data_IF_076999612980
#
_entry.id   IF_076999612980
#
_cell.length_a   1.000
_cell.length_b   1.000
_cell.length_c   1.000
_cell.angle_alpha   90.00
_cell.angle_beta   90.00
_cell.angle_gamma   90.00
#
_symmetry.space_group_name_H-M   'P 1'
#
loop_
_entity.id
_entity.type
_entity.pdbx_description
1 polymer ?
#
# COMPACT_ATOMS: atom_id res chain seq x y z
N UNK A 1 -5.57 17.76 -12.85
CA UNK A 1 -4.39 17.28 -14.15
C UNK A 1 -5.76 16.35 -14.53
N UNK A 2 -4.85 16.43 -16.37
CA UNK A 2 -5.61 15.50 -17.06
C UNK A 2 -5.87 14.08 -16.48
N UNK A 3 -6.76 12.65 -16.98
CA UNK A 3 -6.80 11.70 -16.34
C UNK A 3 -5.60 11.06 -17.32
N UNK A 4 -5.10 11.02 -18.75
CA UNK A 4 -4.47 10.32 -19.27
C UNK A 4 -2.85 10.82 -19.07
N UNK A 5 -2.77 11.78 -18.28
CA UNK A 5 -1.67 12.34 -17.34
C UNK A 5 -1.22 11.47 -16.41
N UNK A 6 -1.93 11.47 -15.47
CA UNK A 6 -2.07 10.42 -14.32
C UNK A 6 -1.90 8.91 -14.63
N UNK A 7 -2.23 8.84 -15.52
CA UNK A 7 -2.54 7.32 -15.84
C UNK A 7 -0.34 6.92 -16.57
N UNK A 8 -0.46 7.83 -16.83
CA UNK A 8 1.39 7.56 -17.34
C UNK A 8 1.92 7.96 -16.53
N UNK A 9 2.00 9.04 -15.80
CA UNK A 9 2.79 8.92 -14.58
C UNK A 9 2.99 7.84 -13.40
N UNK A 10 1.45 6.91 -13.10
CA UNK A 10 1.39 5.93 -12.29
C UNK A 10 2.36 5.00 -12.61
N UNK A 11 2.60 4.21 -13.78
CA UNK A 11 2.78 3.41 -14.53
C UNK A 11 4.45 3.78 -14.75
N UNK A 12 4.98 4.97 -14.89
CA UNK A 12 6.11 5.39 -14.66
C UNK A 12 6.62 5.45 -12.79
N UNK A 13 6.37 5.60 -12.23
CA UNK A 13 6.85 6.31 -10.93
C UNK A 13 6.68 5.00 -9.80
N UNK A 14 5.64 4.27 -10.59
CA UNK A 14 5.07 3.39 -9.61
C UNK A 14 5.49 1.81 -10.69
N UNK A 15 6.45 1.05 -10.86
CA UNK A 15 6.58 0.24 -11.48
C UNK A 15 6.11 -1.33 -11.11
N UNK A 16 5.77 -1.07 -9.40
CA UNK A 16 4.94 -2.28 -9.36
C UNK A 16 3.39 -2.51 -9.15
N UNK A 17 3.08 -1.33 -9.73
CA UNK A 17 1.21 -1.97 -10.40
C UNK A 17 1.34 -2.61 -11.84
N UNK A 18 0.38 -3.67 -11.76
CA UNK A 18 1.17 -4.76 -12.95
C UNK A 18 -0.30 -3.94 -13.73
N UNK A 19 -1.43 -3.55 -13.84
CA UNK A 19 -3.03 -3.30 -14.34
C UNK A 19 -3.45 -2.28 -13.20
N UNK A 20 -4.24 -1.33 -13.64
CA UNK A 20 -5.58 -0.32 -13.65
C UNK A 20 -6.57 -0.60 -13.31
N UNK A 21 -7.70 -0.44 -12.91
CA UNK A 21 -8.97 -0.94 -12.49
C UNK A 21 -9.77 0.50 -12.84
N UNK A 22 -9.09 1.19 -12.20
CA UNK A 22 -9.79 2.49 -11.76
C UNK A 22 -8.64 3.82 -12.08
N UNK A 23 -9.32 4.96 -12.59
CA UNK A 23 -8.65 5.95 -12.69
C UNK A 23 -9.04 7.02 -12.33
N UNK A 24 -9.35 7.81 -11.34
CA UNK A 24 -9.87 9.49 -11.92
C UNK A 24 -9.19 10.32 -11.26
N UNK A 25 -9.36 11.73 -11.05
CA UNK A 25 -8.66 13.01 -10.54
C UNK A 25 -8.52 12.69 -8.98
N UNK A 26 -9.07 11.81 -8.50
CA UNK A 26 -9.14 11.83 -7.29
C UNK A 26 -8.70 10.89 -6.43
N UNK A 27 -8.45 9.63 -7.34
CA UNK A 27 -8.74 8.29 -6.64
C UNK A 27 -8.25 6.88 -7.98
N UNK A 28 -7.53 6.15 -7.19
CA UNK A 28 -7.02 5.20 -8.34
C UNK A 28 -6.81 3.25 -7.46
N UNK A 29 -7.30 2.55 -8.27
CA UNK A 29 -7.02 1.42 -7.74
C UNK A 29 -6.61 0.82 -8.84
N UNK A 30 -5.75 -0.47 -8.24
CA UNK A 30 -4.73 -1.30 -9.20
C UNK A 30 -4.83 -2.57 -8.66
N UNK A 31 -4.20 -3.45 -9.28
CA UNK A 31 -3.32 -4.40 -8.98
C UNK A 31 -1.80 -4.24 -8.67
N UNK A 32 -1.31 -4.57 -7.56
CA UNK A 32 0.22 -4.74 -7.14
C UNK A 32 1.07 -5.99 -6.83
N UNK A 33 2.33 -6.11 -7.50
CA UNK A 33 2.71 -7.02 -7.13
C UNK A 33 4.00 -6.42 -5.88
N UNK A 34 3.67 -7.43 -4.97
CA UNK A 34 4.53 -7.31 -3.88
C UNK A 34 4.38 -8.27 -3.37
N UNK A 35 5.35 -9.30 -2.07
CA UNK A 35 5.80 -10.32 -1.32
C UNK A 35 5.71 -11.57 -2.23
N UNK A 36 5.61 -11.45 -3.55
CA UNK A 36 5.81 -12.35 -4.52
C UNK A 36 3.90 -12.86 -5.01
N UNK A 37 3.40 -12.23 -4.39
CA UNK A 37 1.86 -11.82 -5.11
C UNK A 37 2.37 -10.70 -6.45
N UNK A 38 1.04 -11.00 -7.14
CA UNK A 38 0.58 -9.95 -8.02
C UNK A 38 -0.82 -9.48 -8.37
N UNK A 39 -1.37 -9.82 -7.03
CA UNK A 39 -2.93 -9.64 -7.11
C UNK A 39 -2.88 -8.94 -5.34
N UNK A 40 -2.08 -8.19 -5.14
CA UNK A 40 -2.33 -7.20 -4.47
C UNK A 40 -3.18 -6.17 -4.73
N UNK A 41 -4.67 -5.94 -4.04
CA UNK A 41 -5.12 -4.43 -4.54
C UNK A 41 -4.54 -3.47 -3.73
N UNK A 42 -4.11 -2.26 -4.64
CA UNK A 42 -3.67 -1.19 -4.21
C UNK A 42 -4.54 -0.09 -4.53
N UNK A 43 -4.79 0.93 -3.23
CA UNK A 43 -5.69 2.06 -3.56
C UNK A 43 -4.40 3.31 -3.42
N UNK A 44 -4.96 4.40 -4.19
CA UNK A 44 -4.63 5.49 -3.90
C UNK A 44 -5.36 6.58 -3.88
N UNK A 45 -6.01 7.56 -3.10
CA UNK A 45 -6.49 8.44 -2.34
C UNK A 45 -5.92 9.89 -2.82
N UNK A 46 -6.37 10.73 -3.26
CA UNK A 46 -6.12 11.79 -3.31
C UNK A 46 -6.88 12.95 -2.57
N UNK A 47 -6.36 13.54 -1.31
CA UNK A 47 -7.18 14.23 -0.48
C UNK A 47 -7.40 15.55 -1.39
N UNK A 48 -6.08 16.12 -1.92
CA UNK A 48 -5.46 17.53 -2.19
C UNK A 48 -6.21 17.53 -4.05
N UNK A 49 -7.28 17.30 -4.36
CA UNK A 49 -7.70 17.87 -5.88
C UNK A 49 -6.84 18.95 -6.72
N UNK A 50 -5.92 19.55 -5.82
CA UNK A 50 -5.11 21.03 -6.67
C UNK A 50 -3.82 20.82 -6.46
N UNK A 51 -3.41 19.09 -6.50
CA UNK A 51 -2.20 19.29 -6.52
C UNK A 51 -1.52 19.53 -7.81
N UNK A 52 -0.19 20.49 -8.34
CA UNK A 52 0.39 20.16 -9.41
C UNK A 52 0.78 18.91 -10.14
N UNK A 53 1.20 19.29 -11.06
CA UNK A 53 1.79 17.74 -11.80
C UNK A 53 3.35 17.65 -11.06
N UNK A 54 4.75 17.99 -10.24
CA UNK A 54 5.37 18.13 -9.40
C UNK A 54 5.43 17.57 -8.29
N UNK A 55 4.07 18.01 -7.46
CA UNK A 55 3.59 17.74 -5.95
C UNK A 55 3.25 15.90 -6.41
N UNK A 56 2.39 15.85 -7.60
CA UNK A 56 2.26 14.49 -7.85
C UNK A 56 2.71 13.57 -7.85
N UNK A 57 4.05 13.90 -8.94
CA UNK A 57 5.07 13.00 -9.28
C UNK A 57 6.16 12.69 -8.15
N UNK A 58 6.00 13.81 -6.75
CA UNK A 58 6.73 13.16 -5.74
C UNK A 58 6.02 12.20 -5.06
N UNK A 59 4.65 12.33 -5.19
CA UNK A 59 3.69 11.84 -3.91
C UNK A 59 3.77 10.29 -4.04
N UNK A 60 4.05 10.19 -5.74
CA UNK A 60 3.81 8.83 -6.73
C UNK A 60 4.49 8.10 -6.38
N UNK A 61 6.56 8.93 -6.33
CA UNK A 61 7.49 8.63 -5.83
C UNK A 61 7.66 8.08 -4.70
N UNK A 62 6.78 8.35 -3.39
CA UNK A 62 6.76 8.40 -2.10
C UNK A 62 5.99 7.03 -1.87
N UNK A 63 4.84 7.04 -2.72
CA UNK A 63 4.05 5.71 -2.52
C UNK A 63 5.27 4.31 -3.13
N UNK A 64 5.53 4.65 -3.88
CA UNK A 64 6.70 3.84 -4.83
C UNK A 64 8.21 3.11 -3.82
N UNK A 65 8.38 4.08 -2.72
CA UNK A 65 9.10 3.54 -1.73
C UNK A 65 9.11 3.10 -0.43
N UNK A 66 7.42 3.97 -0.05
CA UNK A 66 6.82 2.46 0.82
C UNK A 66 6.58 1.68 0.44
N UNK A 67 5.80 1.35 -1.15
CA UNK A 67 6.22 -0.27 -1.28
C UNK A 67 6.90 -1.16 -1.60
N UNK A 68 8.66 -0.13 -2.17
CA UNK A 68 9.54 -1.10 -1.80
C UNK A 68 10.04 -1.70 -0.56
N UNK A 69 9.69 -0.33 0.70
CA UNK A 69 10.05 -0.66 1.86
C UNK A 69 9.26 -2.02 2.17
N UNK A 70 7.83 -2.02 2.68
CA UNK A 70 7.30 -2.93 2.45
C UNK A 70 7.59 -4.46 1.68
N UNK A 71 8.82 -4.51 0.95
CA UNK A 71 9.12 -5.76 0.49
C UNK A 71 10.16 -5.67 1.04
N UNK A 72 11.03 -4.94 1.38
CA UNK A 72 12.43 -4.79 1.63
C UNK A 72 12.66 -5.66 3.29
N UNK A 73 11.44 -4.99 3.85
CA UNK A 73 11.12 -4.85 5.25
C UNK A 73 9.69 -6.03 5.87
N UNK A 74 10.06 -6.97 4.75
CA UNK A 74 8.97 -8.19 5.03
C UNK A 74 9.05 -9.08 5.99
N UNK A 75 10.09 -9.54 6.42
CA UNK A 75 10.48 -9.92 8.08
C UNK A 75 10.14 -9.32 9.08
N UNK A 76 10.88 -8.09 9.16
CA UNK A 76 10.44 -7.29 10.39
C UNK A 76 8.73 -7.20 10.80
N UNK A 77 7.93 -7.02 9.34
CA UNK A 77 6.25 -6.86 9.58
C UNK A 77 5.75 -7.95 9.96
N UNK A 78 6.43 -9.22 9.57
CA UNK A 78 6.20 -10.20 10.11
C UNK A 78 6.33 -10.65 11.68
N UNK A 79 7.83 -10.21 11.75
CA UNK A 79 7.83 -10.42 13.37
C UNK A 79 6.84 -9.31 14.54
N UNK A 80 6.89 -8.00 13.79
CA UNK A 80 5.97 -7.38 14.78
C UNK A 80 4.50 -8.33 14.69
N UNK A 81 4.04 -8.38 13.81
CA UNK A 81 2.91 -9.07 13.85
C UNK A 81 2.46 -10.67 14.76
N UNK A 82 3.71 -11.46 14.81
CA UNK A 82 4.06 -12.63 14.95
C UNK A 82 3.80 -12.02 16.87
N UNK A 83 4.70 -11.31 16.98
CA UNK A 83 4.73 -11.09 18.57
C UNK A 83 3.38 -10.38 19.44
N UNK A 84 2.38 -9.78 18.79
CA UNK A 84 1.72 -9.13 18.87
C UNK A 84 0.60 -9.49 18.85
N UNK A 85 -0.19 -10.68 17.79
CA UNK A 85 -1.50 -10.77 17.97
C UNK A 85 -1.62 -12.05 18.13
N UNK A 86 -0.90 -12.88 19.21
CA UNK A 86 -0.80 -14.22 18.75
C UNK A 86 -1.31 -14.76 17.35
N UNK A 87 -1.12 -14.81 16.31
CA UNK A 87 -1.00 -15.96 15.74
C UNK A 87 0.06 -16.33 15.82
N UNK A 88 -0.19 -17.96 15.74
CA UNK A 88 0.85 -18.77 16.06
C UNK A 88 1.62 -19.34 14.76
N UNK A 89 1.32 -18.92 13.27
CA UNK A 89 1.57 -19.28 12.03
C UNK A 89 1.88 -18.12 11.32
N UNK A 90 3.13 -17.49 11.18
CA UNK A 90 2.92 -15.99 10.39
C UNK A 90 3.77 -16.83 8.46
N UNK A 91 3.48 -18.22 8.40
CA UNK A 91 4.05 -18.70 7.20
C UNK A 91 3.22 -18.15 5.87
N UNK A 92 3.47 -18.11 4.45
CA UNK A 92 2.72 -17.83 3.45
C UNK A 92 1.64 -16.61 3.90
N UNK A 93 1.92 -15.85 4.84
CA UNK A 93 0.94 -14.61 4.66
C UNK A 93 1.59 -13.69 3.44
N UNK A 94 0.57 -12.76 2.86
CA UNK A 94 0.46 -11.86 2.13
C UNK A 94 0.17 -10.61 2.18
N UNK A 95 0.42 -9.33 1.46
CA UNK A 95 -0.11 -8.46 1.66
C UNK A 95 -1.59 -8.69 0.68
N UNK A 96 -3.10 -8.02 1.46
CA UNK A 96 -3.92 -8.46 0.72
C UNK A 96 -4.69 -7.28 0.24
N UNK A 97 -4.28 -6.14 0.88
CA UNK A 97 -4.92 -4.68 0.18
C UNK A 97 -3.71 -3.40 1.08
N UNK A 98 -3.19 -2.78 -0.03
CA UNK A 98 -2.29 -1.59 0.34
C UNK A 98 -3.25 -0.25 -0.22
N UNK A 99 -3.79 0.85 0.85
CA UNK A 99 -4.32 1.95 0.79
C UNK A 99 -3.73 3.41 1.11
N UNK A 100 -3.24 4.17 -0.07
CA UNK A 100 -2.29 5.43 0.38
C UNK A 100 -3.26 6.34 0.10
N UNK A 101 -3.50 7.64 1.52
CA UNK A 101 -3.63 8.47 1.46
C UNK A 101 -2.83 9.77 0.96
N UNK A 102 -2.83 10.26 -0.21
CA UNK A 102 -2.11 11.65 -0.11
C UNK A 102 -2.95 12.81 0.27
N UNK A 103 -2.18 13.29 1.23
CA UNK A 103 -2.49 14.54 1.43
C UNK A 103 -1.82 15.88 0.78
N UNK A 104 -0.59 15.53 0.97
CA UNK A 104 0.44 16.56 -0.40
C UNK A 104 1.91 15.19 -0.76
N UNK A 105 2.87 15.93 -1.50
CA UNK A 105 3.63 15.14 -1.77
C UNK A 105 4.64 14.60 -1.06
N UNK A 106 4.49 15.17 0.41
CA UNK A 106 5.64 15.11 1.89
C UNK A 106 4.61 13.65 2.28
N UNK A 107 3.55 13.63 2.73
CA UNK A 107 2.51 13.66 3.67
C UNK A 107 1.86 12.72 3.04
N UNK A 108 2.40 11.25 3.01
CA UNK A 108 1.68 9.98 2.44
C UNK A 108 1.45 8.96 3.15
N UNK A 109 0.29 8.26 3.46
CA UNK A 109 0.17 7.40 4.79
C UNK A 109 -0.44 6.36 4.08
N UNK A 110 0.35 4.78 5.15
CA UNK A 110 -0.36 3.40 3.78
C UNK A 110 -1.02 3.10 4.84
N UNK A 111 -2.39 2.51 4.85
CA UNK A 111 -2.55 1.51 5.30
C UNK A 111 -2.50 0.26 5.07
N UNK A 112 -2.58 -1.19 5.54
CA UNK A 112 -2.60 -2.21 4.88
C UNK A 112 -2.89 -3.24 5.42
N UNK A 113 -3.60 -4.57 5.02
CA UNK A 113 -4.10 -5.59 6.12
C UNK A 113 -2.83 -6.94 5.24
N UNK A 114 -2.83 -7.57 5.97
CA UNK A 114 -2.15 -9.23 5.44
C UNK A 114 -3.20 -10.05 5.81
N UNK A 115 -3.10 -11.35 5.11
CA UNK A 115 -3.67 -12.46 5.34
C UNK A 115 -2.66 -13.40 5.03
N UNK A 116 -3.22 -14.66 5.42
CA UNK A 116 -2.84 -16.15 5.61
C UNK A 116 -3.49 -17.02 5.32
N UNK A 117 -3.59 -18.09 4.32
CA UNK A 117 -4.82 -19.26 4.77
C UNK A 117 -4.99 -19.98 5.91
N UNK A 118 -4.15 -19.45 6.23
CA UNK A 118 -4.05 -20.37 7.91
C UNK A 118 -5.22 -19.18 8.95
N UNK A 119 -5.18 -18.35 8.58
CA UNK A 119 -5.62 -17.34 9.64
C UNK A 119 -7.45 -17.15 9.27
N UNK A 120 -7.68 -17.58 7.70
CA UNK A 120 -9.64 -17.88 7.61
C UNK A 120 -9.42 -16.59 7.26
N UNK A 121 -10.31 -16.48 8.09
CA UNK A 121 -11.60 -14.76 7.65
C UNK A 121 -10.62 -13.69 8.90
N UNK A 122 -9.60 -13.95 9.09
CA UNK A 122 -8.69 -12.71 9.79
C UNK A 122 -7.78 -12.26 9.30
N UNK A 123 -7.17 -11.21 9.30
CA UNK A 123 -6.60 -10.04 8.51
C UNK A 123 -5.66 -9.81 9.62
N UNK A 124 -4.49 -9.08 9.75
CA UNK A 124 -3.60 -8.48 10.73
C UNK A 124 -3.70 -6.73 10.04
N UNK A 125 -3.76 -5.81 10.15
CA UNK A 125 -4.21 -4.28 9.80
C UNK A 125 -2.92 -3.83 10.52
N UNK A 126 -2.14 -3.22 9.89
CA UNK A 126 -0.63 -2.09 9.93
C UNK A 126 -1.17 -1.05 8.68
N UNK A 127 -0.40 0.30 10.12
CA UNK A 127 -0.14 1.01 8.81
C UNK A 127 1.61 1.66 8.76
N UNK A 128 2.27 2.30 7.82
CA UNK A 128 3.27 2.96 7.66
C UNK A 128 3.17 4.28 7.79
N UNK A 129 3.33 5.31 8.75
CA UNK A 129 3.27 6.38 8.78
C UNK A 129 4.29 7.02 8.06
N UNK A 130 4.38 8.35 7.66
CA UNK A 130 5.34 9.51 7.00
C UNK A 130 6.94 8.85 6.49
N UNK A 131 7.62 8.54 7.85
CA UNK A 131 8.99 8.10 8.09
C UNK A 131 9.16 6.63 7.83
N UNK A 132 8.14 5.63 7.37
CA UNK A 132 7.83 4.59 8.12
C UNK A 132 8.18 3.84 9.07
N UNK A 133 7.57 4.14 9.85
CA UNK A 133 7.24 3.75 11.74
C UNK A 133 6.02 3.05 10.99
N UNK A 134 6.13 1.64 11.16
CA UNK A 134 5.32 0.61 11.36
C UNK A 134 4.30 0.51 12.42
N UNK A 135 3.29 0.46 12.63
CA UNK A 135 2.05 0.87 13.55
C UNK A 135 1.62 -1.03 13.06
N UNK A 136 0.97 -1.71 14.25
CA UNK A 136 0.15 -2.70 14.20
C UNK A 136 -0.93 -2.29 15.05
N UNK A 137 -2.38 -2.19 14.26
CA UNK A 137 -3.54 -2.25 14.44
C UNK A 137 -4.27 -3.37 15.56
N UNK A 138 -3.69 -4.83 15.15
CA UNK A 138 -4.33 -5.66 15.75
C UNK A 138 -4.97 -7.13 14.58
N UNK A 139 -5.50 -7.21 15.36
CA UNK A 139 -6.86 -8.43 14.31
C UNK A 139 -7.63 -8.31 13.61
N UNK A 140 -8.38 -8.26 12.79
CA UNK A 140 -9.69 -7.89 12.23
C UNK A 140 -10.12 -8.97 12.01
N UNK A 141 -11.45 -9.01 11.78
CA UNK A 141 -12.22 -10.32 10.78
C UNK A 141 -13.43 -9.36 10.00
N UNK A 142 -13.20 -10.31 8.67
CA UNK A 142 -13.52 -9.34 7.63
C UNK A 142 -15.18 -10.45 7.45
#
# INVERSE_FOLDING_TARGET
MKTKDLHSLIQHHIPQIQYLELETSESVEAECAIWQQDDCTLIIDFENKNLDSTQVIAALQNVSRKLAWLDTHRADVLQTISTESKLNDTSNTYIQYAAFLIENADDVFCDFALAAPQWGEQTAACSLEEDNELIFHGIETN
#
